data_IF_016033120829
#
_entry.id   IF_016033120829
#
_cell.length_a   1.000
_cell.length_b   1.000
_cell.length_c   1.000
_cell.angle_alpha   90.00
_cell.angle_beta   90.00
_cell.angle_gamma   90.00
#
_symmetry.space_group_name_H-M   'P 1'
#
loop_
_entity.id
_entity.type
_entity.pdbx_description
1 polymer ?
#
# COMPACT_ATOMS: atom_id res chain seq x y z
N UNK A 1 21.26 5.40 -15.20
CA UNK A 1 21.00 4.23 -14.41
C UNK A 1 20.59 3.05 -15.54
N UNK A 2 21.25 1.42 -15.41
CA UNK A 2 20.90 0.83 -15.97
C UNK A 2 19.85 -0.56 -15.68
N UNK A 3 18.77 -0.97 -16.55
CA UNK A 3 17.48 -2.09 -16.03
C UNK A 3 18.60 -3.55 -15.52
N UNK A 4 18.49 -3.86 -14.80
CA UNK A 4 18.43 -5.25 -14.24
C UNK A 4 19.32 -6.30 -15.81
N UNK A 5 18.14 -6.20 -16.93
CA UNK A 5 18.36 -7.01 -18.05
C UNK A 5 19.87 -6.51 -18.90
N UNK A 6 20.04 -5.26 -18.55
CA UNK A 6 21.52 -4.75 -18.92
C UNK A 6 22.77 -4.77 -18.49
N UNK A 7 22.91 -5.66 -17.43
CA UNK A 7 24.01 -6.25 -16.52
C UNK A 7 24.33 -7.42 -16.77
N UNK A 8 25.37 -7.77 -17.55
CA UNK A 8 26.10 -9.55 -17.36
C UNK A 8 26.53 -9.92 -15.90
N UNK A 9 26.49 -11.34 -15.39
CA UNK A 9 26.84 -11.71 -14.83
C UNK A 9 25.97 -10.95 -12.77
N UNK A 10 25.05 -10.70 -12.79
CA UNK A 10 24.69 -10.49 -11.47
C UNK A 10 23.25 -11.84 -11.10
N UNK A 11 23.94 -12.31 -10.09
CA UNK A 11 23.15 -13.14 -9.72
C UNK A 11 21.56 -12.35 -8.42
N UNK A 12 20.33 -12.31 -9.04
CA UNK A 12 19.61 -12.01 -7.27
C UNK A 12 20.13 -12.20 -6.28
N UNK A 13 20.04 -11.71 -5.25
CA UNK A 13 19.72 -12.07 -3.72
C UNK A 13 18.11 -12.88 -4.02
N UNK A 14 18.38 -14.28 -3.43
CA UNK A 14 17.12 -15.05 -3.17
C UNK A 14 16.13 -14.12 -2.41
N UNK A 15 15.05 -13.93 -3.05
CA UNK A 15 14.12 -13.40 -2.89
C UNK A 15 12.84 -15.14 -3.08
N UNK A 16 12.72 -15.10 -1.44
CA UNK A 16 11.48 -16.12 -1.49
C UNK A 16 10.16 -15.58 -2.42
N UNK A 17 9.67 -15.70 -3.36
CA UNK A 17 8.50 -15.73 -3.55
C UNK A 17 7.40 -16.41 -2.64
N UNK A 18 7.02 -15.77 -1.85
CA UNK A 18 6.20 -16.14 -0.80
C UNK A 18 4.87 -16.79 -1.36
N UNK A 19 4.70 -17.95 -2.00
CA UNK A 19 3.75 -19.04 -2.00
C UNK A 19 2.48 -18.46 -1.22
N UNK A 20 1.45 -18.33 -2.00
CA UNK A 20 0.10 -17.67 -0.94
C UNK A 20 -0.06 -18.85 0.09
N UNK A 21 0.53 -18.90 1.29
CA UNK A 21 -0.18 -20.13 2.69
C UNK A 21 -0.65 -18.33 3.25
N UNK A 22 -2.25 -19.15 4.04
CA UNK A 22 -3.21 -17.91 4.37
C UNK A 22 -2.15 -17.60 5.43
N UNK A 23 -2.36 -15.87 5.08
CA UNK A 23 -1.68 -14.98 6.13
C UNK A 23 -0.19 -14.93 5.81
N UNK A 24 0.09 -13.36 5.80
CA UNK A 24 1.24 -13.09 5.88
C UNK A 24 1.97 -12.26 7.27
N UNK A 25 2.53 -13.02 8.19
CA UNK A 25 2.86 -12.73 9.50
C UNK A 25 3.68 -11.23 9.24
N UNK A 26 4.52 -10.95 8.54
CA UNK A 26 4.89 -9.67 8.12
C UNK A 26 4.43 -8.16 7.91
N UNK A 27 3.15 -8.49 7.05
CA UNK A 27 2.15 -7.74 6.49
C UNK A 27 1.23 -7.49 6.90
N UNK A 28 0.74 -8.85 8.23
CA UNK A 28 -0.02 -8.38 9.46
C UNK A 28 0.37 -7.30 10.38
N UNK A 29 1.73 -7.31 10.90
CA UNK A 29 2.24 -6.88 11.25
C UNK A 29 3.10 -5.43 11.28
N UNK A 30 3.02 -5.05 9.65
CA UNK A 30 3.40 -3.69 9.42
C UNK A 30 1.76 -3.12 9.48
N UNK A 31 0.58 -3.34 8.74
CA UNK A 31 -0.43 -3.25 9.16
C UNK A 31 -1.55 -2.32 10.58
N UNK A 32 -0.85 -3.56 11.88
CA UNK A 32 -0.80 -3.61 13.00
C UNK A 32 0.06 -2.39 13.69
N UNK A 33 1.41 -2.47 13.39
CA UNK A 33 2.29 -1.06 13.68
C UNK A 33 1.48 0.61 13.35
N UNK A 34 0.96 0.55 12.12
CA UNK A 34 0.35 1.39 11.75
C UNK A 34 -0.67 2.51 13.43
N UNK A 35 -1.52 1.61 13.87
CA UNK A 35 -2.51 2.08 14.94
C UNK A 35 -3.66 2.59 14.22
N UNK A 36 -3.92 1.94 12.82
CA UNK A 36 -4.93 2.63 12.14
C UNK A 36 -6.23 1.56 12.60
N UNK A 37 -7.56 2.33 13.22
CA UNK A 37 -8.33 1.88 13.46
C UNK A 37 -8.85 1.21 11.96
N UNK A 38 -8.99 -0.03 11.85
CA UNK A 38 -9.59 -1.16 10.85
C UNK A 38 -10.47 -1.92 11.49
N UNK A 39 -11.85 -1.95 10.70
CA UNK A 39 -12.69 -2.88 10.79
C UNK A 39 -13.18 -3.62 10.17
N UNK A 40 -13.62 -5.11 10.10
CA UNK A 40 -14.06 -5.79 8.94
C UNK A 40 -15.94 -6.47 9.27
N UNK A 41 -16.04 -7.12 8.30
CA UNK A 41 -17.19 -8.22 8.32
C UNK A 41 -18.02 -7.24 7.39
N UNK A 42 -17.61 -5.40 6.68
CA UNK A 42 -18.34 -4.79 5.74
C UNK A 42 -18.60 -5.97 4.20
N UNK A 43 -19.30 -4.82 3.49
CA UNK A 43 -19.44 -5.38 1.91
C UNK A 43 -18.48 -4.99 1.29
N UNK A 44 -17.95 -3.98 1.63
CA UNK A 44 -17.20 -2.84 0.88
C UNK A 44 -15.53 -2.73 1.69
N UNK A 45 -14.53 -1.97 0.81
CA UNK A 45 -13.67 -1.37 1.45
C UNK A 45 -13.38 0.31 1.59
N UNK A 46 -13.21 0.83 2.12
CA UNK A 46 -13.04 2.20 2.34
C UNK A 46 -12.71 3.09 3.69
N UNK A 47 -11.34 4.08 3.32
CA UNK A 47 -11.29 4.91 4.36
C UNK A 47 -12.44 5.88 4.76
N UNK A 48 -12.91 5.73 5.79
CA UNK A 48 -13.64 6.97 6.22
C UNK A 48 -12.98 8.50 6.60
N UNK A 49 -12.46 9.46 6.53
CA UNK A 49 -12.23 10.61 6.98
C UNK A 49 -12.30 11.15 8.24
N UNK A 50 -13.84 11.29 8.58
CA UNK A 50 -14.56 11.71 10.25
C UNK A 50 -14.13 11.19 10.46
N UNK A 51 -14.69 9.36 10.80
CA UNK A 51 -14.21 8.54 12.46
C UNK A 51 -12.90 8.47 11.78
N UNK A 52 -11.68 8.43 11.15
CA UNK A 52 -10.64 8.35 10.83
C UNK A 52 -10.29 7.00 11.20
N UNK A 53 -11.07 6.18 10.17
CA UNK A 53 -11.31 4.85 9.78
C UNK A 53 -10.84 3.86 8.94
N UNK A 54 -10.44 2.48 8.49
CA UNK A 54 -10.89 1.81 7.65
C UNK A 54 -11.47 0.66 7.78
N UNK A 55 -12.66 0.41 6.68
CA UNK A 55 -13.71 -0.52 6.95
C UNK A 55 -13.52 -1.21 5.74
N UNK A 56 -13.36 -2.86 5.85
CA UNK A 56 -12.74 -3.83 4.75
C UNK A 56 -13.84 -4.85 5.04
N UNK A 57 -13.93 -6.02 3.81
CA UNK A 57 -14.43 -6.96 3.91
C UNK A 57 -13.41 -8.27 5.21
N UNK A 58 -14.39 -8.81 5.16
CA UNK A 58 -13.38 -10.46 5.86
C UNK A 58 -12.44 -10.79 5.03
N UNK A 59 -11.72 -11.53 5.40
CA UNK A 59 -10.35 -11.83 4.49
C UNK A 59 -10.53 -12.55 3.98
N UNK A 60 -11.87 -13.52 4.26
CA UNK A 60 -12.20 -14.84 3.45
C UNK A 60 -13.26 -14.27 2.42
N UNK A 61 -13.88 -13.07 2.17
CA UNK A 61 -14.73 -12.76 0.90
C UNK A 61 -13.90 -12.42 0.00
N UNK A 62 -12.51 -12.28 0.49
CA UNK A 62 -11.59 -11.81 -0.99
C UNK A 62 -11.13 -13.29 -2.25
N UNK A 63 -10.80 -12.39 -3.14
CA UNK A 63 -10.49 -14.00 -3.93
C UNK A 63 -9.15 -14.32 -3.46
N UNK A 64 -8.13 -13.98 -3.31
CA UNK A 64 -6.91 -14.03 -2.62
C UNK A 64 -6.28 -13.04 -1.71
N UNK A 65 -5.63 -13.67 -0.77
CA UNK A 65 -4.03 -13.14 0.23
C UNK A 65 -3.99 -11.41 -0.60
N UNK A 66 -3.18 -11.90 -1.93
CA UNK A 66 -2.73 -10.76 -2.00
C UNK A 66 -3.71 -9.40 -2.20
N UNK A 67 -4.95 -9.76 -2.91
CA UNK A 67 -6.29 -8.80 -2.94
C UNK A 67 -6.29 -8.55 -1.69
N UNK A 68 -6.70 -8.79 -0.85
CA UNK A 68 -6.77 -8.59 0.80
C UNK A 68 -5.70 -7.69 1.17
N UNK A 69 -4.66 -7.84 1.30
CA UNK A 69 -3.26 -6.90 1.32
C UNK A 69 -3.45 -5.46 0.31
N UNK A 70 -3.56 -5.81 -0.65
CA UNK A 70 -3.62 -4.66 -1.86
C UNK A 70 -4.63 -3.56 -1.25
N UNK A 71 -6.32 -4.12 -0.69
CA UNK A 71 -6.88 -3.71 -0.84
C UNK A 71 -7.03 -2.95 0.72
N UNK A 72 -5.88 -3.77 1.67
CA UNK A 72 -5.92 -3.10 3.05
C UNK A 72 -4.98 -2.15 2.70
N UNK A 73 -3.74 -2.18 2.48
CA UNK A 73 -2.67 -1.01 2.14
C UNK A 73 -3.24 0.36 1.20
N UNK A 74 -4.11 -0.32 0.24
CA UNK A 74 -5.00 1.12 -0.10
C UNK A 74 -5.27 1.80 0.87
N UNK A 75 -6.36 1.09 1.54
CA UNK A 75 -7.14 1.93 2.82
C UNK A 75 -6.04 2.86 3.41
N UNK A 76 -5.02 2.14 3.85
CA UNK A 76 -3.81 2.53 4.55
C UNK A 76 -3.66 3.74 4.12
N UNK A 77 -3.09 3.92 2.81
CA UNK A 77 -2.64 4.99 2.24
C UNK A 77 -3.40 6.12 1.98
N UNK A 78 -4.75 5.84 1.63
CA UNK A 78 -6.01 7.31 2.34
C UNK A 78 -6.05 7.24 3.33
N UNK A 79 -5.72 6.79 4.53
CA UNK A 79 -5.24 6.83 5.78
C UNK A 79 -4.30 8.28 6.25
N UNK A 80 -3.24 8.15 5.62
CA UNK A 80 -2.35 8.57 5.70
C UNK A 80 -2.68 10.25 5.02
N UNK A 81 -3.27 10.33 4.56
CA UNK A 81 -4.00 11.73 4.22
C UNK A 81 -4.65 12.66 4.70
N UNK A 82 -5.31 11.46 5.95
CA UNK A 82 -5.99 13.04 7.04
C UNK A 82 -5.59 14.39 7.39
N UNK A 83 -5.95 15.03 8.18
CA UNK A 83 -5.32 15.96 8.60
C UNK A 83 -4.09 16.15 9.51
N UNK A 84 -4.64 14.83 10.49
CA UNK A 84 -3.61 15.19 11.44
C UNK A 84 -1.84 13.82 10.90
N UNK A 85 -1.88 13.56 9.84
CA UNK A 85 -0.70 13.14 9.52
C UNK A 85 -0.32 13.40 7.83
N UNK A 86 -0.65 13.62 6.69
CA UNK A 86 0.46 13.84 5.40
C UNK A 86 -1.22 15.47 4.82
N UNK A 87 -2.30 15.49 5.42
CA UNK A 87 -2.88 16.63 5.58
C UNK A 87 -3.16 16.81 3.80
N UNK A 88 -3.79 15.55 2.92
CA UNK A 88 -3.98 15.74 1.78
C UNK A 88 -5.51 15.96 1.53
N UNK A 89 -5.55 16.75 0.51
CA UNK A 89 -7.44 17.15 0.06
C UNK A 89 -7.82 15.55 -0.21
N UNK A 90 -9.00 15.14 0.66
CA UNK A 90 -9.59 14.10 0.90
C UNK A 90 -10.88 14.50 0.25
N UNK A 91 -11.69 15.53 0.49
CA UNK A 91 -13.08 16.19 -0.10
C UNK A 91 -13.47 15.66 -1.47
N UNK A 92 -12.64 15.42 -2.32
CA UNK A 92 -13.16 15.54 -3.89
C UNK A 92 -14.51 14.34 -3.43
N UNK A 93 -14.92 14.64 -4.77
CA UNK A 93 -16.15 13.44 -5.31
C UNK A 93 -15.75 12.39 -6.28
N UNK A 94 -16.53 11.50 -6.38
CA UNK A 94 -16.44 10.32 -7.58
C UNK A 94 -16.52 11.25 -8.63
N UNK A 95 -15.49 11.24 -9.53
CA UNK A 95 -15.86 12.20 -11.10
C UNK A 95 -14.82 13.48 -11.19
N UNK A 96 -14.70 14.02 -10.11
CA UNK A 96 -13.39 14.96 -10.01
C UNK A 96 -12.13 14.97 -9.90
N UNK A 97 -11.72 15.87 -10.28
CA UNK A 97 -10.00 15.51 -10.99
C UNK A 97 -9.06 14.96 -9.20
N UNK A 98 -9.34 15.75 -8.44
CA UNK A 98 -8.94 16.13 -6.96
C UNK A 98 -9.64 14.48 -6.35
N UNK A 99 -10.51 14.11 -6.84
CA UNK A 99 -10.40 12.67 -5.86
C UNK A 99 -9.94 11.75 -6.82
N UNK A 100 -9.29 11.86 -8.20
CA UNK A 100 -8.94 10.94 -9.03
C UNK A 100 -7.42 11.04 -8.72
N UNK A 101 -6.80 12.23 -8.89
CA UNK A 101 -5.42 12.47 -7.90
C UNK A 101 -5.05 11.74 -6.68
N UNK A 102 -6.19 11.70 -5.90
CA UNK A 102 -6.41 10.76 -4.52
C UNK A 102 -6.45 9.42 -4.58
N UNK A 103 -7.38 8.67 -5.77
CA UNK A 103 -7.02 7.44 -5.95
C UNK A 103 -6.01 6.95 -6.43
N UNK A 104 -5.13 8.01 -7.19
CA UNK A 104 -3.76 7.11 -8.07
C UNK A 104 -2.74 7.37 -6.80
N UNK A 105 -2.55 8.16 -5.88
CA UNK A 105 -2.09 7.72 -4.98
C UNK A 105 -2.15 7.13 -4.15
N UNK A 106 -3.29 6.48 -3.99
CA UNK A 106 -3.48 5.82 -2.89
C UNK A 106 -3.47 3.90 -3.86
N UNK A 107 -3.39 3.98 -4.81
CA UNK A 107 -3.54 2.65 -5.96
C UNK A 107 -1.76 2.21 -6.09
N UNK A 108 -0.71 3.58 -6.26
CA UNK A 108 0.24 3.77 -6.56
C UNK A 108 0.96 3.34 -5.17
N UNK A 109 0.23 3.65 -4.12
CA UNK A 109 0.83 3.63 -3.08
C UNK A 109 0.91 2.05 -2.28
N UNK A 110 -0.11 1.89 -2.67
CA UNK A 110 -0.65 0.40 -2.14
C UNK A 110 0.42 -0.76 -3.38
N UNK A 111 0.79 -0.52 -4.49
CA UNK A 111 1.48 -1.12 -5.29
C UNK A 111 2.46 -1.02 -4.85
N UNK A 112 3.56 -0.08 -4.32
CA UNK A 112 4.53 -0.03 -3.72
C UNK A 112 4.51 -0.89 -2.16
N UNK A 113 3.79 -0.63 -1.61
CA UNK A 113 3.65 -1.38 -0.12
C UNK A 113 3.49 -2.50 -0.38
N UNK A 114 2.56 -3.10 -1.41
CA UNK A 114 2.64 -5.22 -1.98
C UNK A 114 4.42 -4.61 -2.35
N UNK A 115 4.67 -4.51 -3.08
CA UNK A 115 6.13 -4.71 -3.52
C UNK A 115 7.24 -5.43 -2.21
N UNK A 116 6.99 -3.38 -1.64
CA UNK A 116 7.77 -3.84 -0.11
C UNK A 116 7.72 -5.47 0.58
N UNK A 117 6.18 -5.14 0.65
CA UNK A 117 5.82 -6.83 1.68
C UNK A 117 6.07 -7.65 0.41
N UNK A 118 6.40 -8.09 -0.26
CA UNK A 118 6.82 -9.15 -1.51
C UNK A 118 6.00 -9.51 -1.70
N UNK A 119 4.28 -9.20 -2.00
CA UNK A 119 3.13 -10.04 -2.23
C UNK A 119 2.67 -9.51 -3.63
N UNK A 120 2.66 -10.30 -4.53
CA UNK A 120 2.41 -10.51 -5.89
C UNK A 120 0.93 -10.95 -6.07
N UNK A 121 0.55 -9.29 -6.48
CA UNK A 121 -0.86 -9.50 -6.84
C UNK A 121 -0.79 -10.20 -8.34
N UNK A 122 -1.98 -11.01 -8.50
CA UNK A 122 -2.40 -11.96 -9.55
C UNK A 122 -3.11 -10.52 -10.20
N UNK A 123 -2.90 -10.91 -11.43
CA UNK A 123 -3.63 -10.44 -12.74
C UNK A 123 -4.98 -10.56 -12.52
N UNK A 124 -5.91 -9.63 -12.40
CA UNK A 124 -7.17 -9.42 -12.43
C UNK A 124 -7.90 -8.85 -13.43
N UNK A 125 -8.87 -9.48 -14.37
CA UNK A 125 -9.36 -8.80 -15.76
C UNK A 125 -10.39 -7.04 -15.29
N UNK A 126 -10.23 -6.92 -13.54
CA UNK A 126 -11.65 -5.81 -13.46
C UNK A 126 -10.14 -4.80 -13.46
N UNK A 127 -8.99 -4.69 -13.34
CA UNK A 127 -8.02 -3.46 -13.24
C UNK A 127 -8.05 -2.96 -14.43
N UNK A 128 -8.69 -2.79 -15.46
CA UNK A 128 -9.13 -1.90 -16.83
C UNK A 128 -10.11 -1.09 -16.30
N UNK A 129 -10.49 -0.90 -15.69
CA UNK A 129 -11.49 0.41 -15.38
C UNK A 129 -10.84 1.56 -14.98
N UNK A 130 -9.67 1.31 -13.57
CA UNK A 130 -9.03 2.13 -13.58
C UNK A 130 -7.82 2.81 -14.05
N UNK A 131 -7.30 2.12 -15.05
CA UNK A 131 -6.24 2.25 -15.77
C UNK A 131 -6.41 3.50 -16.76
N UNK A 132 -8.01 3.12 -17.33
CA UNK A 132 -8.77 3.72 -18.25
C UNK A 132 -8.75 5.86 -17.55
N UNK A 133 -9.06 5.50 -16.32
CA UNK A 133 -9.04 6.71 -15.71
C UNK A 133 -7.60 7.58 -15.74
N UNK A 134 -6.78 6.62 -15.14
CA UNK A 134 -5.23 7.47 -14.50
C UNK A 134 -4.76 7.34 -16.26
N UNK A 135 -5.24 7.25 -17.01
CA UNK A 135 -4.30 7.49 -18.39
C UNK A 135 -4.87 8.90 -18.65
N UNK A 136 -6.34 9.32 -18.30
CA UNK A 136 -6.98 10.42 -18.65
C UNK A 136 -6.06 11.67 -17.74
N UNK A 137 -5.90 11.49 -16.69
CA UNK A 137 -4.96 12.62 -16.03
C UNK A 137 -3.38 12.56 -16.91
N UNK A 138 -3.02 11.29 -16.66
CA UNK A 138 -1.76 11.47 -17.02
C UNK A 138 -1.75 11.93 -18.80
N UNK A 139 -2.36 12.17 -19.48
CA UNK A 139 -2.58 12.55 -20.77
C UNK A 139 -2.85 14.26 -21.06
N UNK A 140 -4.04 14.53 -19.64
CA UNK A 140 -3.87 15.79 -19.46
C UNK A 140 -2.80 16.59 -19.13
N UNK A 141 -1.96 15.66 -18.00
CA UNK A 141 -0.68 16.76 -17.47
C UNK A 141 -0.04 15.46 -16.72
N UNK A 142 1.38 15.51 -17.73
CA UNK A 142 2.31 14.42 -17.30
C UNK A 142 2.80 14.82 -16.10
N UNK A 143 3.01 15.92 -15.96
CA UNK A 143 3.89 16.03 -14.28
C UNK A 143 3.14 15.98 -13.28
N UNK A 144 1.64 15.66 -13.53
CA UNK A 144 1.03 15.00 -12.19
C UNK A 144 1.32 14.18 -11.94
N UNK A 145 2.33 13.17 -12.75
CA UNK A 145 2.85 12.10 -12.19
C UNK A 145 3.52 12.16 -10.85
N UNK A 146 4.80 12.99 -11.45
CA UNK A 146 6.07 13.03 -10.55
C UNK A 146 5.36 13.06 -8.89
N UNK A 147 4.28 14.57 -9.03
CA UNK A 147 3.52 14.85 -7.94
C UNK A 147 2.67 13.99 -7.16
N UNK A 148 2.03 12.75 -7.68
CA UNK A 148 1.53 11.30 -6.96
C UNK A 148 2.28 10.60 -7.16
N UNK A 149 3.21 10.11 -7.40
CA UNK A 149 4.37 9.15 -7.12
C UNK A 149 5.03 9.39 -6.03
N UNK A 150 5.18 11.24 -6.31
CA UNK A 150 5.87 12.02 -4.50
C UNK A 150 4.98 11.67 -3.52
N UNK A 151 3.93 11.28 -3.79
CA UNK A 151 2.62 11.95 -2.33
C UNK A 151 2.55 9.96 -2.32
N UNK A 152 2.68 9.51 -3.06
CA UNK A 152 2.53 7.66 -3.07
C UNK A 152 4.10 6.92 -2.06
N UNK A 153 4.75 8.16 -2.14
CA UNK A 153 5.94 7.26 -2.07
C UNK A 153 5.87 7.58 -0.47
N UNK A 154 5.55 8.92 -0.17
CA UNK A 154 5.69 9.59 1.19
C UNK A 154 4.06 9.56 2.01
N UNK A 155 3.21 8.13 1.52
CA UNK A 155 2.14 7.64 2.26
C UNK A 155 2.92 6.62 2.33
N UNK A 156 3.82 5.35 1.55
CA UNK A 156 4.20 4.34 2.22
C UNK A 156 5.54 5.00 3.14
N UNK A 157 6.18 5.43 3.22
CA UNK A 157 7.17 6.38 4.21
C UNK A 157 6.33 6.48 5.49
N UNK A 158 5.47 6.76 5.57
CA UNK A 158 4.79 7.59 6.57
C UNK A 158 4.20 6.36 7.40
N UNK A 159 4.00 4.84 6.47
CA UNK A 159 3.31 3.90 7.65
C UNK A 159 4.98 2.90 7.58
N UNK A 160 6.05 3.01 7.26
CA UNK A 160 6.92 2.48 7.43
C UNK A 160 7.83 3.21 8.65
N UNK A 161 7.71 4.59 9.22
CA UNK A 161 7.97 5.08 10.10
C UNK A 161 7.02 4.92 11.35
N UNK A 162 5.68 4.44 10.91
CA UNK A 162 4.65 3.84 12.03
C UNK A 162 5.45 2.31 12.68
N UNK A 163 5.85 1.92 12.11
CA UNK A 163 6.42 0.47 12.61
C UNK A 163 7.33 0.80 14.02
N UNK A 164 6.88 0.02 14.86
CA UNK A 164 7.98 -0.20 16.74
C UNK A 164 9.36 -0.45 16.20
N UNK A 165 10.13 -0.08 16.93
CA UNK A 165 11.30 -0.02 16.99
C UNK A 165 11.27 -1.80 16.97
N UNK A 166 12.02 -2.18 16.20
CA UNK A 166 12.57 -3.41 16.86
C UNK A 166 13.65 -3.37 17.49
N UNK A 167 13.82 -4.27 18.84
CA UNK A 167 14.58 -3.99 19.79
C UNK A 167 15.55 -5.14 19.69
N UNK A 168 16.41 -5.49 19.07
CA UNK A 168 17.34 -6.38 18.15
C UNK A 168 17.30 -7.30 20.01
N UNK A 169 17.11 -8.58 19.81
CA UNK A 169 17.40 -9.62 21.27
C UNK A 169 18.47 -9.97 20.76
N UNK A 170 19.50 -9.68 19.91
CA UNK A 170 20.23 -10.99 19.52
C UNK A 170 21.62 -9.94 20.92
N UNK A 171 21.42 -8.82 21.57
CA UNK A 171 22.41 -8.15 22.43
C UNK A 171 21.99 -8.74 23.96
N UNK A 172 21.60 -10.01 24.05
CA UNK A 172 21.20 -10.62 25.46
C UNK A 172 22.03 -11.56 25.82
N UNK A 173 22.59 -12.32 24.64
CA UNK A 173 23.23 -13.75 24.64
C UNK A 173 24.66 -13.24 25.29
N UNK A 174 25.13 -12.22 24.40
CA UNK A 174 26.24 -11.54 25.38
C UNK A 174 26.52 -11.39 26.56
N UNK A 175 25.74 -11.56 27.19
CA UNK A 175 25.98 -10.66 28.78
C UNK A 175 25.68 -11.87 29.46
N UNK A 176 25.91 -13.12 29.27
CA UNK A 176 25.53 -14.08 30.21
C UNK A 176 26.45 -15.51 30.14
N UNK A 177 27.59 -15.15 29.20
CA UNK A 177 28.81 -16.20 29.18
C UNK A 177 29.76 -15.62 30.11
#
# INVERSE_FOLDING_TARGET
MFNRAQVDGWTPPHHQLTTSADRDSRADAWIAGTGAAITYGHNHAAYLPQPDRIELPDRHQFVDTAGFYSTSTHGLCHWTGHPTRLARDLTGRFGDDACAAEELVAELGAAIACAHLGITPTARDDHASYLAHWLRILDADPETLFIVAARALAAVDHIDASQPDTVDSDVLEEVSA
#
